data_IF_676745829856
#
_entry.id   IF_676745829856
#
_cell.length_a   1.000
_cell.length_b   1.000
_cell.length_c   1.000
_cell.angle_alpha   90.00
_cell.angle_beta   90.00
_cell.angle_gamma   90.00
#
_symmetry.space_group_name_H-M   'P 1'
#
loop_
_entity.id
_entity.type
_entity.pdbx_description
1 polymer ?
#
# COMPACT_ATOMS: atom_id res chain seq x y z
N UNK A 1 -4.09 -18.92 27.09
CA UNK A 1 -2.49 -19.05 25.94
C UNK A 1 -2.43 -17.59 26.25
N UNK A 2 -0.98 -17.05 25.77
CA UNK A 2 -0.48 -16.40 26.00
C UNK A 2 -0.96 -15.43 24.45
N UNK A 3 -0.39 -14.13 24.78
CA UNK A 3 -1.38 -13.11 23.18
C UNK A 3 -0.39 -13.27 22.55
N UNK A 4 -0.11 -13.86 21.49
CA UNK A 4 0.72 -14.09 20.48
C UNK A 4 0.46 -12.88 19.59
N UNK A 5 1.76 -11.57 20.04
CA UNK A 5 1.73 -11.02 19.46
C UNK A 5 3.13 -11.02 18.60
N UNK A 6 3.45 -11.02 16.98
CA UNK A 6 4.95 -11.24 16.79
C UNK A 6 4.93 -9.27 16.41
N UNK A 7 6.60 -9.11 16.77
CA UNK A 7 6.65 -7.74 16.63
C UNK A 7 8.07 -7.76 15.63
N UNK A 8 7.74 -7.25 14.68
CA UNK A 8 8.92 -6.24 13.71
C UNK A 8 9.60 -5.05 13.59
N UNK A 9 10.62 -5.08 13.94
CA UNK A 9 11.32 -3.86 14.34
C UNK A 9 11.83 -3.63 12.83
N UNK A 10 12.11 -2.82 11.92
CA UNK A 10 12.41 -2.77 10.17
C UNK A 10 13.05 -1.20 10.54
N UNK A 11 14.63 -1.47 10.13
CA UNK A 11 15.60 -0.45 10.20
C UNK A 11 16.29 -0.65 8.76
N UNK A 12 17.12 0.65 8.57
CA UNK A 12 18.06 0.75 7.40
C UNK A 12 17.44 0.58 6.15
N UNK A 13 16.36 1.38 5.84
CA UNK A 13 15.31 1.27 4.35
C UNK A 13 16.46 1.88 3.51
N UNK A 14 16.07 1.48 2.29
CA UNK A 14 17.06 1.62 1.40
C UNK A 14 16.71 2.88 0.44
N UNK A 15 17.14 3.74 0.38
CA UNK A 15 16.90 5.40 -0.31
C UNK A 15 15.52 5.13 -1.55
N UNK A 16 15.41 4.12 -2.12
CA UNK A 16 14.41 3.73 -3.31
C UNK A 16 13.03 3.11 -2.43
N UNK A 17 12.83 2.51 -1.31
CA UNK A 17 12.16 2.28 -0.66
C UNK A 17 11.09 3.07 0.05
N UNK A 18 10.84 4.80 -0.48
CA UNK A 18 10.39 5.83 0.18
C UNK A 18 8.59 5.83 0.56
N UNK A 19 8.77 5.58 1.50
CA UNK A 19 7.38 5.20 1.95
C UNK A 19 6.74 6.64 2.40
N UNK A 20 5.89 7.36 1.19
CA UNK A 20 5.29 8.73 1.73
C UNK A 20 6.22 9.81 1.91
N UNK A 21 7.42 10.06 1.35
CA UNK A 21 8.45 10.63 1.18
C UNK A 21 9.06 10.42 2.25
N UNK A 22 9.69 9.25 2.96
CA UNK A 22 10.34 8.61 4.19
C UNK A 22 11.35 8.84 3.45
N UNK A 23 12.73 8.96 4.45
CA UNK A 23 14.04 9.45 4.62
C UNK A 23 14.72 7.78 4.76
N UNK A 24 15.66 7.60 4.67
CA UNK A 24 16.43 6.08 5.13
C UNK A 24 16.52 6.25 6.24
N UNK A 25 16.27 6.74 7.21
CA UNK A 25 16.21 7.03 8.68
C UNK A 25 14.78 6.65 9.15
N UNK A 26 13.49 6.43 7.90
CA UNK A 26 12.72 5.44 8.62
C UNK A 26 12.56 4.31 9.52
N UNK A 27 12.04 4.52 10.54
CA UNK A 27 11.90 3.25 11.38
C UNK A 27 10.53 2.87 11.50
N UNK A 28 9.92 1.55 11.22
CA UNK A 28 8.84 1.06 11.41
C UNK A 28 8.88 -0.52 12.19
N UNK A 29 7.79 0.22 13.46
CA UNK A 29 7.48 -1.18 14.53
C UNK A 29 6.30 -1.18 14.09
N UNK A 30 6.20 -2.74 13.47
CA UNK A 30 4.72 -3.31 13.58
C UNK A 30 4.57 -4.47 14.20
N UNK A 31 3.04 -4.77 14.85
CA UNK A 31 3.00 -5.87 15.21
C UNK A 31 1.71 -6.43 15.01
N UNK A 32 1.87 -8.08 15.05
CA UNK A 32 0.83 -8.82 14.42
C UNK A 32 -0.02 -9.49 15.54
N UNK A 33 -1.14 -9.24 16.22
CA UNK A 33 -1.97 -10.11 17.20
C UNK A 33 -2.99 -10.63 16.48
N UNK A 34 -3.28 -11.88 17.03
CA UNK A 34 -4.19 -12.70 16.58
C UNK A 34 -5.48 -12.37 17.92
N UNK A 35 -6.78 -11.83 17.15
CA UNK A 35 -7.50 -10.82 17.98
C UNK A 35 -8.76 -11.97 18.61
N UNK A 36 -8.82 -13.04 17.91
CA UNK A 36 -10.03 -13.32 17.48
C UNK A 36 -9.37 -14.83 16.77
N UNK A 37 -9.98 -15.74 16.50
CA UNK A 37 -9.74 -16.91 15.55
C UNK A 37 -10.05 -16.66 13.33
N UNK A 38 -10.80 -15.37 13.49
CA UNK A 38 -11.06 -14.90 12.17
C UNK A 38 -10.32 -13.27 12.31
N UNK A 39 -9.58 -12.91 13.01
CA UNK A 39 -8.94 -11.50 12.83
C UNK A 39 -7.54 -11.17 13.49
N UNK A 40 -6.91 -10.75 12.20
CA UNK A 40 -5.69 -10.36 12.89
C UNK A 40 -5.31 -8.92 12.89
N UNK A 41 -4.83 -8.64 14.20
CA UNK A 41 -5.23 -7.25 14.20
C UNK A 41 -3.78 -6.21 13.96
N UNK A 42 -3.24 -5.59 13.03
CA UNK A 42 -2.02 -5.53 12.45
C UNK A 42 -1.29 -3.87 13.28
N UNK A 43 -0.87 -3.39 13.64
CA UNK A 43 -0.39 -2.29 14.11
C UNK A 43 0.98 -2.21 13.67
N UNK A 44 0.91 -0.56 13.30
CA UNK A 44 2.17 -0.34 12.88
C UNK A 44 2.61 1.27 13.26
N UNK A 45 4.20 1.61 13.55
CA UNK A 45 3.99 3.21 14.40
C UNK A 45 5.46 3.24 13.31
N UNK A 46 4.94 4.62 12.47
CA UNK A 46 6.24 5.26 11.81
C UNK A 46 7.06 6.20 12.78
N UNK A 47 8.42 6.27 12.17
CA UNK A 47 8.76 7.16 12.62
C UNK A 47 9.76 7.83 11.57
N UNK A 48 9.86 9.09 11.38
CA UNK A 48 10.95 9.67 10.51
C UNK A 48 10.91 11.20 10.99
N UNK A 49 12.06 11.86 12.04
CA UNK A 49 11.76 13.27 12.07
C UNK A 49 12.29 13.89 10.84
N UNK A 50 12.69 13.73 9.85
CA UNK A 50 13.43 14.48 8.80
C UNK A 50 11.53 14.96 7.69
N UNK A 51 10.68 13.79 8.20
CA UNK A 51 9.54 13.80 7.18
C UNK A 51 8.47 14.24 7.95
N UNK A 52 8.11 13.98 8.85
CA UNK A 52 7.14 13.86 9.73
C UNK A 52 7.43 14.18 11.69
N UNK A 53 6.91 15.62 11.97
CA UNK A 53 7.10 16.29 13.23
C UNK A 53 6.90 15.72 14.38
N UNK A 54 6.63 14.28 14.34
CA UNK A 54 5.96 13.87 15.33
C UNK A 54 5.45 11.93 14.60
N UNK A 55 5.76 10.62 15.18
CA UNK A 55 5.45 9.58 14.79
C UNK A 55 4.36 9.38 15.00
N UNK A 56 3.50 8.75 14.32
CA UNK A 56 2.13 8.10 13.76
C UNK A 56 1.93 7.09 13.93
N UNK A 57 0.74 6.23 14.21
CA UNK A 57 0.72 4.98 13.95
C UNK A 57 -0.55 4.88 13.28
N UNK A 58 -1.33 3.72 13.16
CA UNK A 58 -2.77 2.86 12.52
C UNK A 58 -2.51 1.54 13.40
N UNK A 59 -4.19 1.11 13.00
CA UNK A 59 -4.43 -0.26 13.49
C UNK A 59 -5.34 -0.91 11.83
N UNK A 60 -5.33 -1.67 11.71
CA UNK A 60 -6.14 -2.45 10.56
C UNK A 60 -6.17 -3.79 11.00
N UNK A 61 -7.83 -3.75 11.45
CA UNK A 61 -8.01 -5.56 11.73
C UNK A 61 -8.42 -6.14 10.25
N UNK A 62 -7.13 -6.82 9.91
CA UNK A 62 -7.66 -7.91 8.99
C UNK A 62 -8.41 -9.03 9.63
N UNK A 63 -9.62 -9.18 7.94
CA UNK A 63 -10.36 -10.84 8.42
C UNK A 63 -9.56 -11.77 7.29
N UNK A 64 -9.49 -12.67 8.23
CA UNK A 64 -9.49 -14.01 7.73
C UNK A 64 -9.83 -14.29 6.45
N UNK A 65 -9.35 -14.75 5.52
CA UNK A 65 -10.00 -15.58 4.58
C UNK A 65 -8.77 -17.09 3.79
N UNK A 66 -9.49 -17.65 3.35
CA UNK A 66 -9.64 -18.48 2.34
C UNK A 66 -9.26 -18.65 0.75
N UNK A 67 -9.92 -17.18 0.31
CA UNK A 67 -9.50 -16.85 -1.18
C UNK A 67 -8.12 -16.70 -1.39
N UNK A 68 -7.53 -16.54 -2.69
CA UNK A 68 -6.35 -15.95 -3.59
C UNK A 68 -6.29 -14.72 -3.32
N UNK A 69 -4.69 -14.88 -2.41
CA UNK A 69 -4.37 -13.49 -2.25
C UNK A 69 -3.59 -12.80 -3.60
N UNK A 70 -4.36 -11.83 -4.37
CA UNK A 70 -4.08 -11.56 -5.57
C UNK A 70 -2.47 -10.09 -5.30
N UNK A 71 -1.85 -10.76 -6.10
CA UNK A 71 -0.55 -9.29 -6.36
C UNK A 71 -1.61 -8.38 -6.49
N UNK A 72 -1.00 -6.87 -5.82
CA UNK A 72 -1.03 -6.06 -5.50
C UNK A 72 -0.51 -5.46 -6.84
N UNK A 73 -0.77 -5.20 -7.67
CA UNK A 73 -0.40 -4.93 -9.39
C UNK A 73 -0.74 -3.12 -9.16
N UNK A 74 0.06 -2.26 -8.47
CA UNK A 74 -0.29 -0.79 -8.79
C UNK A 74 -0.66 -0.89 -10.41
N UNK A 75 -2.02 -0.63 -10.43
CA UNK A 75 -2.45 -0.28 -12.45
C UNK A 75 -1.32 0.95 -12.64
N UNK A 76 -0.20 0.68 -13.21
CA UNK A 76 0.29 1.04 -14.32
C UNK A 76 0.12 0.84 -15.70
N UNK A 77 0.08 1.20 -16.43
CA UNK A 77 -0.49 1.16 -17.83
C UNK A 77 -2.36 1.30 -17.84
N UNK A 78 -3.01 1.87 -17.18
CA UNK A 78 -4.19 2.11 -17.21
C UNK A 78 -4.70 3.58 -18.54
N UNK A 79 -4.36 2.94 -19.67
CA UNK A 79 -4.21 3.70 -21.18
C UNK A 79 -5.71 3.08 -21.92
N UNK A 80 -6.51 2.50 -20.82
CA UNK A 80 -7.75 2.05 -21.46
C UNK A 80 -8.81 3.28 -22.22
N UNK A 81 -8.45 4.05 -21.42
CA UNK A 81 -9.51 5.60 -21.56
C UNK A 81 -8.93 6.33 -22.61
N UNK A 82 -7.55 6.37 -22.47
CA UNK A 82 -6.87 7.18 -23.07
C UNK A 82 -6.27 6.89 -24.73
N UNK A 83 -6.51 5.42 -25.22
CA UNK A 83 -6.91 4.83 -26.14
C UNK A 83 -7.86 4.79 -27.09
N UNK A 84 -8.91 4.72 -25.90
CA UNK A 84 -10.72 4.94 -26.27
C UNK A 84 -10.41 6.42 -26.59
N UNK A 85 -10.33 7.59 -26.33
CA UNK A 85 -10.17 8.90 -26.86
C UNK A 85 -9.19 8.97 -27.89
N UNK A 86 -8.03 8.22 -28.10
CA UNK A 86 -7.02 9.19 -29.52
C UNK A 86 -7.86 7.75 -30.41
N UNK A 87 -8.48 7.12 -30.14
CA UNK A 87 -9.35 6.30 -31.19
C UNK A 87 -10.61 7.50 -31.79
N UNK A 88 -10.98 8.25 -30.71
CA UNK A 88 -12.28 8.56 -31.26
C UNK A 88 -11.59 9.87 -32.14
N UNK A 89 -10.55 10.43 -31.72
CA UNK A 89 -9.90 11.44 -32.22
C UNK A 89 -9.64 11.58 -33.85
N UNK A 90 -9.20 10.09 -34.13
CA UNK A 90 -8.85 9.34 -34.95
C UNK A 90 -9.35 9.42 -36.54
N UNK A 91 -11.00 9.08 -36.11
CA UNK A 91 -12.01 8.65 -36.57
C UNK A 91 -12.79 10.16 -37.12
N UNK A 92 -12.73 11.02 -35.94
CA UNK A 92 -12.95 12.18 -36.54
C UNK A 92 -12.46 12.91 -37.17
N UNK A 93 -10.76 12.83 -37.55
CA UNK A 93 -9.90 13.11 -38.28
C UNK A 93 -10.24 12.68 -39.83
N UNK A 94 -10.66 11.23 -39.97
CA UNK A 94 -10.86 10.26 -41.37
C UNK A 94 -12.38 10.77 -41.21
N UNK A 95 -13.02 11.54 -40.86
CA UNK A 95 -14.56 12.04 -41.17
C UNK A 95 -15.48 10.79 -40.60
N UNK A 96 -15.24 9.89 -40.19
CA UNK A 96 -15.90 8.80 -40.04
C UNK A 96 -16.68 9.56 -39.25
N UNK A 97 -18.24 9.40 -39.29
CA UNK A 97 -19.48 9.82 -38.35
C UNK A 97 -19.99 8.10 -38.06
N UNK A 98 -19.90 8.23 -36.55
CA UNK A 98 -20.60 7.22 -36.10
C UNK A 98 -22.36 6.97 -36.60
#
# INVERSE_FOLDING_TARGET
MRGDTLVVDTTNFAKEAGFRGATTNLHVVERFTRADPDTLRYEFTVEDPATWTKKWSASIPMTRTDELMFEYACHEANYGLEGVLKGARYQEKLGIKN
#
